data_IF_261675684736
#
_entry.id   IF_261675684736
#
_cell.length_a   1.000
_cell.length_b   1.000
_cell.length_c   1.000
_cell.angle_alpha   90.00
_cell.angle_beta   90.00
_cell.angle_gamma   90.00
#
_symmetry.space_group_name_H-M   'P 1'
#
loop_
_entity.id
_entity.type
_entity.pdbx_description
1 polymer ?
#
# COMPACT_ATOMS: atom_id res chain seq x y z
N UNK A 1 -10.58 -21.30 -8.52
CA UNK A 1 -9.77 -20.61 -9.03
C UNK A 1 -9.41 -20.77 -10.73
N UNK A 2 -10.41 -21.38 -11.84
CA UNK A 2 -10.37 -21.41 -12.94
C UNK A 2 -11.19 -19.94 -13.40
N UNK A 3 -11.62 -18.93 -12.88
CA UNK A 3 -11.70 -17.82 -12.83
C UNK A 3 -10.34 -17.06 -13.53
N UNK A 4 -9.49 -17.17 -12.56
CA UNK A 4 -8.35 -16.36 -12.30
C UNK A 4 -7.22 -17.09 -13.04
N UNK A 5 -7.79 -18.63 -13.57
CA UNK A 5 -6.70 -19.09 -14.83
C UNK A 5 -7.06 -18.67 -15.94
N UNK A 6 -7.84 -18.53 -16.25
CA UNK A 6 -8.74 -18.30 -17.77
C UNK A 6 -8.86 -16.71 -17.66
N UNK A 7 -9.03 -15.51 -16.62
CA UNK A 7 -8.52 -14.40 -16.93
C UNK A 7 -7.20 -13.76 -17.94
N UNK A 8 -7.65 -12.96 -18.69
CA UNK A 8 -6.43 -12.51 -19.89
C UNK A 8 -5.27 -11.91 -19.15
N UNK A 9 -5.97 -10.85 -17.93
CA UNK A 9 -5.25 -9.58 -17.61
C UNK A 9 -5.09 -9.90 -16.14
N UNK A 10 -5.10 -11.01 -15.27
CA UNK A 10 -5.10 -11.02 -14.28
C UNK A 10 -3.37 -11.33 -14.01
N UNK A 11 -2.50 -10.40 -12.92
CA UNK A 11 -0.93 -10.32 -12.88
C UNK A 11 -1.01 -10.17 -11.61
N UNK A 12 -1.72 -10.20 -10.32
CA UNK A 12 -1.77 -9.74 -8.97
C UNK A 12 -2.98 -10.31 -7.95
N UNK A 13 -2.29 -11.31 -7.49
CA UNK A 13 -3.70 -11.96 -6.04
C UNK A 13 -3.27 -11.46 -4.87
N UNK A 14 -4.24 -10.63 -4.26
CA UNK A 14 -4.02 -10.11 -2.93
C UNK A 14 -5.13 -11.21 -2.12
N UNK A 15 -4.21 -11.84 -1.46
CA UNK A 15 -5.50 -12.71 -0.07
C UNK A 15 -5.52 -12.32 0.58
N UNK A 16 -6.53 -11.61 0.80
CA UNK A 16 -7.14 -11.10 2.03
C UNK A 16 -8.28 -11.68 3.19
N UNK A 17 -9.94 -10.83 3.03
CA UNK A 17 -10.81 -11.48 3.99
C UNK A 17 -10.64 -10.29 4.90
N UNK A 18 -11.13 -11.20 6.13
CA UNK A 18 -10.43 -10.01 7.31
C UNK A 18 -9.23 -9.87 7.47
N UNK A 19 -8.76 -10.74 7.68
CA UNK A 19 -7.26 -11.55 7.83
C UNK A 19 -6.70 -12.13 7.23
N UNK A 20 -5.82 -12.39 6.20
CA UNK A 20 -4.87 -13.37 5.55
C UNK A 20 -4.58 -14.53 6.69
N UNK A 21 -3.86 -14.09 7.50
CA UNK A 21 -2.96 -14.57 8.35
C UNK A 21 -3.46 -15.20 9.79
N UNK A 22 -4.84 -14.85 9.75
CA UNK A 22 -5.61 -15.36 10.83
C UNK A 22 -6.20 -16.73 10.94
N UNK A 23 -5.88 -17.14 9.47
CA UNK A 23 -6.10 -18.65 8.87
C UNK A 23 -4.92 -19.28 9.92
N UNK A 24 -5.59 -20.41 9.96
CA UNK A 24 -4.65 -21.40 10.50
C UNK A 24 -3.63 -22.17 9.56
N UNK A 25 -2.36 -22.57 9.48
CA UNK A 25 -0.96 -23.02 8.58
C UNK A 25 -1.65 -23.79 8.20
N UNK A 26 -2.20 -24.63 8.40
CA UNK A 26 -2.77 -26.02 7.41
C UNK A 26 -3.40 -25.04 6.09
N UNK A 27 -4.72 -24.18 6.44
CA UNK A 27 -5.58 -23.53 5.41
C UNK A 27 -4.65 -22.75 4.79
N UNK A 28 -3.73 -21.71 5.34
CA UNK A 28 -3.10 -20.94 4.75
C UNK A 28 -1.96 -21.33 3.65
N UNK A 29 -1.48 -22.97 3.89
CA UNK A 29 -0.79 -23.34 3.03
C UNK A 29 -1.69 -24.33 1.82
N UNK A 30 -2.76 -24.72 2.21
CA UNK A 30 -3.47 -25.09 1.00
C UNK A 30 -4.18 -23.58 -0.02
N UNK A 31 -4.17 -22.58 0.28
CA UNK A 31 -4.93 -21.51 -0.26
C UNK A 31 -3.69 -21.18 -1.18
N UNK A 32 -2.28 -21.11 -0.57
CA UNK A 32 -1.27 -20.64 -1.75
C UNK A 32 -0.75 -21.82 -2.25
N UNK A 33 -1.15 -22.92 -2.25
CA UNK A 33 -0.60 -24.21 -3.44
C UNK A 33 -1.96 -24.24 -4.11
N UNK A 34 -3.34 -23.92 -3.93
CA UNK A 34 -4.21 -23.32 -4.97
C UNK A 34 -3.47 -22.74 -6.13
N UNK A 35 -3.10 -21.42 -4.98
CA UNK A 35 -2.59 -20.23 -6.39
C UNK A 35 -1.24 -20.88 -7.05
N UNK A 36 -0.43 -21.13 -6.38
CA UNK A 36 0.68 -21.50 -7.44
C UNK A 36 0.26 -22.75 -8.20
N UNK A 37 -0.40 -23.90 -8.36
CA UNK A 37 -1.09 -24.71 -9.09
C UNK A 37 -1.92 -24.14 -10.43
N UNK A 38 -2.64 -23.02 -10.06
CA UNK A 38 -3.55 -22.12 -10.69
C UNK A 38 -2.52 -21.41 -11.63
N UNK A 39 -1.39 -20.86 -11.16
CA UNK A 39 -0.21 -19.99 -12.05
C UNK A 39 0.53 -20.78 -12.96
N UNK A 40 0.92 -21.98 -12.72
CA UNK A 40 1.33 -23.34 -13.12
C UNK A 40 0.96 -23.47 -14.52
N UNK A 41 -0.39 -23.53 -14.22
CA UNK A 41 -1.41 -24.05 -15.26
C UNK A 41 -1.32 -23.26 -16.13
N UNK A 42 -1.61 -22.21 -15.87
CA UNK A 42 -2.26 -20.68 -16.89
C UNK A 42 -0.58 -20.51 -17.55
N UNK A 43 0.45 -20.83 -17.04
CA UNK A 43 1.58 -20.58 -17.48
C UNK A 43 2.03 -21.70 -18.56
N UNK A 44 1.77 -22.87 -18.26
CA UNK A 44 1.60 -23.88 -19.15
C UNK A 44 0.93 -24.12 -20.31
N UNK A 45 -0.34 -23.17 -20.33
CA UNK A 45 -1.32 -23.11 -21.46
C UNK A 45 -1.04 -21.90 -22.20
N UNK A 46 -0.09 -21.11 -21.95
CA UNK A 46 0.53 -19.69 -22.33
C UNK A 46 1.75 -20.24 -22.97
N UNK A 47 2.26 -21.36 -23.19
CA UNK A 47 3.59 -21.86 -23.39
C UNK A 47 3.00 -22.46 -24.91
N UNK A 48 1.75 -22.74 -24.99
CA UNK A 48 0.51 -23.21 -26.55
C UNK A 48 0.56 -21.79 -27.31
N UNK A 49 0.40 -20.84 -26.54
CA UNK A 49 -0.31 -19.86 -26.87
C UNK A 49 0.17 -19.38 -27.96
N UNK A 50 0.10 -18.25 -29.14
CA UNK A 50 1.35 -17.60 -30.23
C UNK A 50 1.59 -15.97 -29.66
N UNK A 51 2.73 -15.46 -29.62
CA UNK A 51 2.56 -14.03 -29.25
C UNK A 51 1.63 -13.36 -29.76
N UNK A 52 0.84 -12.43 -28.41
CA UNK A 52 0.12 -11.45 -28.34
C UNK A 52 -1.02 -12.10 -27.92
N UNK A 53 -1.38 -13.43 -28.26
CA UNK A 53 -2.33 -13.88 -27.54
C UNK A 53 -2.05 -15.10 -26.22
N UNK A 54 -0.96 -14.65 -25.80
CA UNK A 54 -0.74 -15.02 -24.23
C UNK A 54 -1.60 -14.08 -22.77
N UNK A 55 -2.35 -15.24 -22.44
CA UNK A 55 -2.82 -14.25 -20.67
C UNK A 55 -2.05 -13.52 -20.22
N UNK A 56 -1.58 -12.74 -19.73
CA UNK A 56 -0.87 -12.27 -18.53
C UNK A 56 -0.95 -13.05 -16.95
N UNK A 57 0.34 -13.76 -16.97
CA UNK A 57 0.71 -14.39 -15.94
C UNK A 57 1.24 -13.49 -14.71
N UNK A 58 0.84 -14.46 -13.81
CA UNK A 58 0.98 -13.96 -12.13
C UNK A 58 2.07 -13.54 -11.58
N UNK A 59 2.34 -12.11 -11.95
CA UNK A 59 3.64 -11.44 -11.33
C UNK A 59 3.64 -11.48 -9.86
N UNK A 60 2.87 -11.33 -8.58
CA UNK A 60 2.92 -10.36 -8.03
C UNK A 60 1.62 -11.18 -6.71
N UNK A 61 1.84 -11.60 -5.51
CA UNK A 61 1.08 -12.62 -4.69
C UNK A 61 1.42 -11.88 -3.52
N UNK A 62 0.36 -11.61 -2.63
CA UNK A 62 0.14 -10.10 -1.62
C UNK A 62 -0.88 -10.94 -0.73
N UNK A 63 -0.76 -10.64 0.71
CA UNK A 63 -1.13 -10.84 1.74
C UNK A 63 -1.88 -9.90 2.59
N UNK A 64 -3.00 -9.75 2.97
CA UNK A 64 -2.83 -8.49 3.90
C UNK A 64 -3.57 -8.55 4.93
N UNK A 65 -2.61 -8.86 6.34
CA UNK A 65 -2.81 -8.50 7.63
C UNK A 65 -2.11 -7.54 8.70
N UNK A 66 -3.30 -7.20 9.23
CA UNK A 66 -2.85 -6.63 10.63
C UNK A 66 -2.01 -7.18 11.89
N UNK A 67 -2.06 -8.71 12.04
CA UNK A 67 -1.31 -9.19 12.34
C UNK A 67 -0.21 -9.40 13.06
N UNK A 68 1.07 -8.75 12.44
CA UNK A 68 2.36 -7.96 12.65
C UNK A 68 2.28 -7.09 13.79
N UNK A 69 1.31 -5.91 13.42
CA UNK A 69 0.52 -5.40 15.03
C UNK A 69 -0.09 -6.05 15.81
N UNK A 70 -1.09 -6.38 15.44
CA UNK A 70 -2.01 -6.71 16.75
C UNK A 70 -1.70 -8.10 17.10
N UNK A 71 -1.49 -9.08 16.54
CA UNK A 71 -1.13 -10.74 17.35
C UNK A 71 0.54 -10.64 17.00
N UNK A 72 1.37 -10.56 17.15
CA UNK A 72 2.45 -10.42 16.47
C UNK A 72 2.88 -12.40 16.83
N UNK A 73 2.69 -12.95 17.53
CA UNK A 73 3.24 -14.50 17.98
C UNK A 73 2.95 -14.98 17.20
N UNK A 74 1.55 -14.59 16.23
CA UNK A 74 1.03 -15.13 14.79
C UNK A 74 2.18 -16.14 14.09
N UNK A 75 3.66 -14.95 14.01
CA UNK A 75 4.38 -15.21 12.97
C UNK A 75 5.30 -16.12 13.55
N UNK A 76 5.28 -17.59 13.61
CA UNK A 76 5.57 -18.73 14.45
C UNK A 76 6.54 -19.19 13.01
N UNK A 77 7.46 -20.39 13.57
CA UNK A 77 8.85 -20.74 12.40
C UNK A 77 7.75 -21.80 11.54
N UNK A 78 6.52 -22.15 11.80
CA UNK A 78 5.91 -23.08 10.85
C UNK A 78 5.51 -22.74 9.36
N UNK A 79 4.68 -20.96 10.11
CA UNK A 79 3.92 -19.80 9.17
C UNK A 79 5.58 -19.14 8.23
N UNK A 80 6.73 -19.03 8.82
CA UNK A 80 7.56 -19.07 8.32
C UNK A 80 8.30 -19.60 7.00
N UNK A 81 8.22 -21.03 7.31
CA UNK A 81 8.71 -22.15 6.36
C UNK A 81 7.34 -22.35 5.10
N UNK A 82 6.38 -22.03 5.81
CA UNK A 82 5.40 -21.95 4.87
C UNK A 82 5.48 -20.95 3.47
N UNK A 83 5.38 -19.89 3.75
CA UNK A 83 5.79 -18.64 3.51
C UNK A 83 7.32 -18.75 2.61
N UNK A 84 8.46 -19.14 2.71
CA UNK A 84 9.20 -19.23 2.01
C UNK A 84 9.06 -20.16 1.27
N UNK A 85 8.41 -21.61 1.22
CA UNK A 85 8.00 -23.07 0.25
C UNK A 85 7.88 -22.08 -0.58
N UNK A 86 6.44 -21.54 -0.62
CA UNK A 86 5.59 -20.57 -1.48
C UNK A 86 6.38 -20.01 -2.37
N UNK A 87 7.22 -19.23 -1.92
CA UNK A 87 8.37 -17.95 -2.69
C UNK A 87 8.97 -18.64 -3.41
N UNK A 88 9.77 -20.03 -2.96
CA UNK A 88 10.34 -20.52 -3.63
C UNK A 88 9.99 -21.44 -4.68
N UNK A 89 8.96 -21.98 -4.54
CA UNK A 89 8.03 -22.64 -5.90
C UNK A 89 7.13 -21.94 -6.49
N UNK A 90 6.80 -20.41 -6.46
CA UNK A 90 6.46 -19.48 -7.44
C UNK A 90 7.02 -18.57 -7.89
N UNK A 91 8.63 -18.25 -7.36
CA UNK A 91 9.17 -17.65 -8.40
C UNK A 91 9.80 -18.69 -9.55
N UNK A 92 10.08 -20.24 -9.14
CA UNK A 92 10.43 -20.93 -10.29
C UNK A 92 9.60 -21.20 -11.86
N UNK A 93 8.19 -20.33 -11.17
CA UNK A 93 7.55 -20.00 -12.53
C UNK A 93 7.43 -18.57 -12.96
N UNK A 94 8.06 -17.50 -12.41
CA UNK A 94 8.03 -16.53 -12.90
C UNK A 94 7.39 -15.52 -12.11
N UNK A 95 6.67 -15.72 -10.67
CA UNK A 95 6.16 -14.34 -10.00
C UNK A 95 7.38 -14.23 -9.22
N UNK A 96 7.25 -12.71 -9.26
CA UNK A 96 8.68 -12.08 -9.20
C UNK A 96 8.47 -10.85 -7.23
N UNK A 97 7.06 -11.05 -6.99
CA UNK A 97 6.85 -10.00 -5.86
C UNK A 97 6.18 -10.72 -5.01
N UNK A 98 6.59 -11.38 -3.63
CA UNK A 98 5.75 -11.30 -2.59
C UNK A 98 6.13 -10.35 -1.92
N UNK A 99 4.72 -10.13 -1.00
CA UNK A 99 4.57 -8.84 0.33
C UNK A 99 3.21 -9.16 0.78
N UNK A 100 3.71 -8.83 2.09
CA UNK A 100 2.86 -8.59 3.20
C UNK A 100 2.39 -7.19 3.35
N UNK A 101 1.17 -6.54 3.16
CA UNK A 101 0.35 -5.64 3.42
C UNK A 101 0.12 -5.79 5.13
N UNK A 102 0.44 -4.89 5.54
CA UNK A 102 0.12 -4.72 7.02
C UNK A 102 -0.48 -3.56 7.65
N UNK A 103 -0.51 -3.12 8.55
CA UNK A 103 -1.47 -1.86 8.96
C UNK A 103 -0.73 -1.46 10.28
N UNK A 104 0.46 -1.29 10.72
CA UNK A 104 0.32 -0.17 11.80
C UNK A 104 -0.02 1.10 11.79
N UNK A 105 -0.01 1.85 12.57
CA UNK A 105 -1.37 2.97 12.95
C UNK A 105 -0.40 4.12 13.48
N UNK A 106 0.38 3.65 14.44
CA UNK A 106 1.32 4.43 15.12
C UNK A 106 2.12 3.69 15.80
N UNK A 107 3.90 4.65 16.13
CA UNK A 107 4.72 4.19 16.54
C UNK A 107 4.92 2.99 18.00
N UNK A 108 3.80 3.51 18.72
CA UNK A 108 3.60 2.62 19.29
C UNK A 108 3.32 1.10 19.63
N UNK A 109 2.69 0.72 17.98
CA UNK A 109 2.34 -0.79 17.90
C UNK A 109 3.84 -1.31 17.13
N UNK A 110 4.81 -0.72 17.22
CA UNK A 110 6.09 -1.15 17.04
C UNK A 110 6.90 -2.41 18.36
N UNK A 111 5.92 -2.71 18.73
CA UNK A 111 6.74 -3.44 20.02
C UNK A 111 7.48 -4.68 19.51
N UNK A 112 8.87 -5.17 20.91
CA UNK A 112 9.92 -5.82 20.44
C UNK A 112 8.88 -7.23 19.39
N UNK A 113 7.95 -7.96 20.21
CA UNK A 113 7.47 -8.74 19.54
C UNK A 113 6.97 -8.18 18.01
N UNK A 114 6.42 -7.44 17.52
CA UNK A 114 6.66 -6.69 16.78
C UNK A 114 7.63 -6.53 15.78
N UNK A 115 8.23 -6.78 15.88
CA UNK A 115 9.74 -6.16 15.34
C UNK A 115 10.56 -7.42 15.06
N UNK A 116 10.23 -8.91 15.99
CA UNK A 116 10.40 -10.17 15.58
C UNK A 116 9.57 -10.71 14.45
N UNK A 117 8.40 -10.35 14.41
CA UNK A 117 7.48 -10.95 13.37
C UNK A 117 7.45 -9.81 12.34
N UNK A 118 8.01 -8.96 12.08
CA UNK A 118 8.78 -8.23 10.99
C UNK A 118 9.95 -8.69 10.56
N UNK A 119 10.87 -9.26 11.28
CA UNK A 119 12.29 -9.38 10.57
C UNK A 119 12.15 -11.22 10.47
N UNK A 120 11.35 -11.91 10.74
CA UNK A 120 10.81 -13.29 10.57
C UNK A 120 10.44 -13.28 9.06
N UNK A 121 9.15 -12.43 8.78
CA UNK A 121 8.65 -12.57 7.73
C UNK A 121 9.67 -12.04 6.50
N UNK A 122 10.70 -11.12 6.51
CA UNK A 122 11.28 -10.73 5.93
C UNK A 122 12.56 -11.99 5.48
N UNK A 123 12.41 -12.54 6.38
CA UNK A 123 13.42 -13.54 6.11
C UNK A 123 13.30 -14.45 5.56
N UNK A 124 11.96 -14.66 5.52
CA UNK A 124 11.22 -15.66 4.30
C UNK A 124 11.06 -15.20 3.26
N UNK A 125 12.30 -13.82 2.95
CA UNK A 125 11.61 -13.35 1.55
C UNK A 125 11.15 -12.72 1.24
N UNK A 126 9.62 -12.30 1.63
CA UNK A 126 8.39 -11.59 1.37
C UNK A 126 8.80 -10.35 1.91
N UNK A 127 8.75 -9.04 1.17
CA UNK A 127 9.07 -7.65 1.42
C UNK A 127 7.28 -7.63 2.31
N UNK A 128 7.47 -6.17 3.39
CA UNK A 128 6.34 -5.75 3.69
C UNK A 128 6.09 -4.33 3.91
N UNK A 129 4.91 -4.09 3.58
CA UNK A 129 4.19 -2.78 2.93
C UNK A 129 3.09 -2.58 4.21
N UNK A 130 3.39 -1.31 4.52
CA UNK A 130 2.46 -0.83 5.77
C UNK A 130 1.16 0.36 4.58
N UNK A 131 -0.02 0.32 5.22
CA UNK A 131 -1.32 0.65 4.71
C UNK A 131 -1.63 1.57 6.25
N UNK A 132 -1.54 2.70 6.18
CA UNK A 132 -1.76 3.78 7.60
C UNK A 132 -3.34 3.73 7.11
N UNK A 133 -4.09 3.85 8.03
CA UNK A 133 -5.39 5.19 7.85
C UNK A 133 -5.38 6.14 8.88
N UNK A 134 -5.36 7.56 8.00
CA UNK A 134 -5.19 8.34 8.65
C UNK A 134 -6.08 9.38 9.38
N UNK A 135 -6.09 8.44 10.66
CA UNK A 135 -7.00 8.91 11.26
C UNK A 135 -6.70 10.20 12.63
N UNK A 136 -7.57 10.95 13.23
CA UNK A 136 -7.74 12.16 14.02
C UNK A 136 -6.37 11.93 14.93
N UNK A 137 -5.81 10.52 15.59
CA UNK A 137 -4.84 10.48 16.33
C UNK A 137 -3.50 10.37 15.57
N UNK A 138 -3.60 9.27 14.13
CA UNK A 138 -2.76 9.63 13.65
C UNK A 138 -2.25 10.65 12.92
N UNK A 139 -2.89 11.97 13.05
CA UNK A 139 -2.93 12.88 12.27
C UNK A 139 -2.43 13.95 13.14
N UNK A 140 -1.56 13.47 14.26
CA UNK A 140 -0.98 14.52 15.28
C UNK A 140 0.51 15.10 14.08
N UNK A 141 0.91 16.34 14.64
CA UNK A 141 2.28 16.36 13.53
C UNK A 141 3.24 15.54 14.80
N UNK A 142 3.99 15.62 13.40
CA UNK A 142 5.28 14.39 13.49
C UNK A 142 4.87 12.84 13.67
N UNK A 143 3.63 12.70 14.18
CA UNK A 143 3.42 11.07 14.37
C UNK A 143 3.23 9.74 13.10
N UNK A 144 2.88 10.48 11.91
CA UNK A 144 3.36 9.81 11.39
C UNK A 144 5.07 9.36 10.56
N UNK A 145 5.46 10.68 10.46
CA UNK A 145 6.65 10.98 10.37
C UNK A 145 8.20 9.56 11.28
N UNK A 146 7.49 9.70 12.29
CA UNK A 146 7.94 9.11 13.47
C UNK A 146 7.60 7.26 12.85
N UNK A 147 6.18 7.08 12.74
CA UNK A 147 5.98 5.69 11.98
C UNK A 147 6.14 5.43 10.66
N UNK A 148 7.05 6.18 9.76
CA UNK A 148 7.94 6.10 8.74
C UNK A 148 9.57 5.87 8.99
N UNK A 149 9.92 6.31 9.46
CA UNK A 149 11.24 6.53 10.23
C UNK A 149 11.52 5.35 10.73
N UNK A 150 10.60 4.39 11.80
CA UNK A 150 10.41 3.32 12.19
C UNK A 150 9.97 1.96 11.76
N UNK A 151 8.93 1.87 10.71
CA UNK A 151 8.99 0.97 10.04
C UNK A 151 10.31 0.69 8.86
N UNK A 152 10.67 1.54 8.49
CA UNK A 152 12.01 1.73 7.19
C UNK A 152 13.03 1.37 7.90
N UNK A 153 13.53 2.04 9.08
CA UNK A 153 14.46 1.61 9.63
C UNK A 153 14.81 -0.39 10.00
N UNK A 154 13.33 -1.11 10.03
CA UNK A 154 13.07 -2.09 10.11
C UNK A 154 12.97 -3.31 9.13
N UNK A 155 12.85 -2.65 7.67
CA UNK A 155 12.71 -2.86 6.42
C UNK A 155 11.14 -2.81 6.13
N UNK A 156 10.56 -2.16 6.46
CA UNK A 156 9.01 -1.90 5.94
C UNK A 156 9.28 -0.54 4.90
N UNK A 157 8.30 -0.79 3.84
CA UNK A 157 8.08 0.17 3.03
C UNK A 157 6.31 1.10 3.06
N UNK A 158 6.54 1.94 3.40
CA UNK A 158 5.53 2.70 3.66
C UNK A 158 4.65 2.74 2.52
N UNK A 159 3.14 2.20 2.04
CA UNK A 159 2.48 1.77 0.61
C UNK A 159 1.42 3.36 0.69
N UNK A 160 0.11 3.29 1.28
CA UNK A 160 -0.80 4.16 1.53
C UNK A 160 -1.18 4.95 2.42
N UNK A 161 -1.31 6.27 2.52
CA UNK A 161 -1.74 6.47 3.80
C UNK A 161 -3.17 7.10 3.25
N UNK A 162 -4.27 6.14 4.18
CA UNK A 162 -5.97 6.29 4.10
C UNK A 162 -6.73 7.34 4.51
N UNK A 163 -6.91 8.51 3.77
CA UNK A 163 -8.10 8.90 4.69
C UNK A 163 -9.21 8.68 4.83
N UNK A 164 -10.07 9.29 6.06
CA UNK A 164 -11.24 8.35 6.62
C UNK A 164 -12.15 8.53 5.63
N UNK A 165 -13.37 7.54 5.60
CA UNK A 165 -14.23 7.86 4.47
C UNK A 165 -15.18 8.70 5.48
N UNK A 166 -16.02 9.79 4.60
CA UNK A 166 -17.04 10.45 5.52
C UNK A 166 -18.19 10.43 5.96
N UNK A 167 -18.29 9.10 6.34
CA UNK A 167 -19.69 7.94 6.83
C UNK A 167 -19.52 8.53 8.33
N UNK A 168 -20.68 8.93 8.75
CA UNK A 168 -20.92 9.66 10.26
C UNK A 168 -20.30 8.67 11.65
N UNK A 169 -20.74 7.49 11.22
CA UNK A 169 -20.07 6.53 12.57
C UNK A 169 -18.49 6.83 12.60
N UNK A 170 -17.53 7.37 11.66
CA UNK A 170 -16.23 7.49 11.34
C UNK A 170 -16.23 9.12 12.06
N UNK A 171 -16.94 9.92 12.72
CA UNK A 171 -17.23 11.04 13.02
C UNK A 171 -16.08 11.43 13.66
N UNK A 172 -15.77 10.82 15.20
CA UNK A 172 -15.01 11.01 15.89
C UNK A 172 -13.36 10.58 15.16
N UNK A 173 -12.96 9.63 14.73
CA UNK A 173 -11.93 9.10 14.23
C UNK A 173 -11.70 9.75 12.58
N UNK A 174 -12.44 10.62 12.08
CA UNK A 174 -11.95 11.18 10.75
C UNK A 174 -11.12 12.87 11.04
N UNK A 175 -10.11 12.90 10.21
CA UNK A 175 -9.10 13.44 9.85
C UNK A 175 -9.45 14.27 8.68
N UNK A 176 -10.05 15.59 8.51
CA UNK A 176 -9.79 16.44 7.12
C UNK A 176 -8.79 16.04 6.32
N UNK A 177 -9.56 16.16 4.63
CA UNK A 177 -8.77 15.82 3.83
C UNK A 177 -7.40 17.14 3.86
N UNK A 178 -7.63 18.16 4.41
CA UNK A 178 -6.90 19.86 4.52
C UNK A 178 -5.80 18.93 4.92
N UNK A 179 -5.61 18.42 6.44
CA UNK A 179 -4.95 18.07 6.86
C UNK A 179 -3.89 16.67 6.73
N UNK A 180 -4.29 16.29 5.38
CA UNK A 180 -4.10 14.75 4.99
C UNK A 180 -2.69 15.78 3.97
N UNK A 181 -3.37 17.01 3.19
CA UNK A 181 -2.73 17.72 2.32
C UNK A 181 -1.27 18.36 3.03
N UNK A 182 -2.11 19.10 4.24
CA UNK A 182 -0.49 19.60 5.15
C UNK A 182 0.31 18.90 5.50
N UNK A 183 -0.01 17.83 6.23
CA UNK A 183 0.96 16.28 6.27
C UNK A 183 1.99 16.31 5.62
N UNK A 184 1.37 15.96 3.98
CA UNK A 184 2.57 15.73 3.18
C UNK A 184 2.82 16.97 2.68
N UNK A 185 2.38 18.28 2.96
CA UNK A 185 3.89 19.52 2.31
C UNK A 185 4.65 19.96 3.33
N UNK A 186 3.95 19.74 4.28
CA UNK A 186 4.81 20.26 5.88
C UNK A 186 5.91 19.26 6.42
N UNK A 187 5.58 17.83 6.53
CA UNK A 187 6.11 16.97 7.41
C UNK A 187 6.77 15.79 6.36
N UNK A 188 5.61 15.09 5.43
CA UNK A 188 6.28 14.04 4.81
C UNK A 188 7.35 14.57 3.54
N UNK A 189 7.29 15.60 3.32
CA UNK A 189 7.95 16.16 2.15
C UNK A 189 9.89 16.11 2.14
N UNK A 190 9.88 15.82 3.70
CA UNK A 190 11.42 15.48 4.21
C UNK A 190 12.05 14.28 3.82
N UNK A 191 10.97 13.21 3.42
CA UNK A 191 11.56 11.91 3.18
C UNK A 191 11.36 12.00 1.67
N UNK A 192 10.92 12.89 0.65
CA UNK A 192 11.10 12.87 -0.59
C UNK A 192 12.42 12.38 -1.38
N UNK A 193 12.15 11.39 -2.62
CA UNK A 193 13.41 11.14 -3.27
C UNK A 193 12.75 11.86 -4.38
N UNK A 194 14.37 11.99 -5.46
CA UNK A 194 14.31 12.10 -6.74
C UNK A 194 14.07 10.71 -7.24
N UNK A 195 13.57 10.73 -8.84
CA UNK A 195 13.75 9.83 -9.49
C UNK A 195 14.60 8.73 -9.78
N UNK A 196 16.37 9.13 -9.96
CA UNK A 196 17.13 8.30 -9.83
C UNK A 196 17.22 7.60 -8.39
N UNK A 197 17.23 8.15 -7.01
CA UNK A 197 16.80 7.73 -6.02
C UNK A 197 15.59 6.76 -5.75
N UNK A 198 14.82 6.96 -6.27
CA UNK A 198 13.49 6.01 -6.63
C UNK A 198 13.84 4.74 -6.49
N UNK A 199 14.60 4.87 -8.00
CA UNK A 199 15.11 3.78 -9.14
C UNK A 199 15.89 2.96 -8.30
N UNK A 200 17.13 3.56 -8.00
CA UNK A 200 17.98 3.18 -7.09
C UNK A 200 17.31 2.30 -6.02
N UNK A 201 16.18 2.78 -4.97
CA UNK A 201 15.36 2.11 -3.93
C UNK A 201 14.91 0.90 -4.82
N UNK A 202 13.97 0.93 -5.57
CA UNK A 202 13.45 0.08 -6.51
C UNK A 202 14.30 -1.22 -6.71
N UNK A 203 15.45 -1.19 -7.06
CA UNK A 203 16.56 -2.13 -7.32
C UNK A 203 16.92 -3.03 -6.05
N UNK A 204 17.24 -1.92 -4.88
CA UNK A 204 17.52 -2.52 -3.65
C UNK A 204 16.56 -3.45 -3.29
N UNK A 205 15.43 -2.97 -3.20
CA UNK A 205 14.03 -3.95 -3.03
C UNK A 205 13.58 -4.97 -3.43
N UNK A 206 13.82 -4.76 -5.38
CA UNK A 206 13.51 -6.03 -5.99
C UNK A 206 14.99 -7.29 -6.03
N UNK A 207 16.06 -6.91 -5.82
CA UNK A 207 17.09 -7.63 -5.62
C UNK A 207 17.16 -9.23 -5.76
N UNK A 208 16.99 -9.80 -6.61
CA UNK A 208 16.74 -11.27 -6.86
C UNK A 208 17.15 -12.06 -6.22
N UNK A 209 16.62 -12.75 -5.72
CA UNK A 209 17.40 -14.41 -5.36
C UNK A 209 17.65 -15.28 -6.24
N UNK A 210 18.51 -15.13 -7.04
CA UNK A 210 19.51 -15.64 -7.71
C UNK A 210 20.54 -16.41 -6.88
N UNK A 211 20.31 -17.26 -6.44
CA UNK A 211 21.34 -18.36 -5.54
C UNK A 211 23.04 -18.14 -5.49
N UNK A 212 23.28 -16.82 -6.40
CA UNK A 212 25.15 -16.77 -6.62
C UNK A 212 25.68 -15.97 -6.37
N UNK A 213 24.81 -14.99 -5.83
CA UNK A 213 25.73 -13.83 -5.03
C UNK A 213 24.61 -13.80 -3.36
N UNK A 214 25.13 -14.28 -2.77
CA UNK A 214 24.31 -13.71 -1.18
C UNK A 214 25.40 -12.34 -0.81
N UNK A 215 24.74 -11.42 -0.93
CA UNK A 215 25.21 -10.34 0.06
C UNK A 215 24.29 -10.72 1.09
N UNK A 216 24.51 -11.38 2.08
CA UNK A 216 24.17 -12.03 3.82
C UNK A 216 23.45 -10.54 4.65
N UNK A 217 23.10 -9.44 3.72
CA UNK A 217 22.61 -8.37 4.31
C UNK A 217 21.12 -8.17 4.22
N UNK A 218 20.10 -8.29 4.97
CA UNK A 218 18.55 -8.43 5.41
C UNK A 218 18.35 -6.58 5.04
N UNK A 219 17.38 -6.62 4.45
CA UNK A 219 16.14 -5.81 3.86
C UNK A 219 16.29 -4.60 4.01
N UNK A 220 15.96 -4.43 5.60
CA UNK A 220 16.67 -3.26 6.84
C UNK A 220 17.98 -2.69 6.61
N UNK A 221 18.84 -3.34 6.68
CA UNK A 221 20.49 -2.75 6.68
C UNK A 221 20.35 -2.44 5.37
N UNK A 222 19.82 -2.78 4.31
CA UNK A 222 20.09 -2.31 2.84
C UNK A 222 18.98 -0.94 3.10
N UNK A 223 18.13 -0.81 3.27
CA UNK A 223 17.03 0.53 3.65
C UNK A 223 17.75 1.38 4.57
N UNK A 224 18.05 0.68 5.38
CA UNK A 224 18.87 2.20 6.24
C UNK A 224 20.34 2.57 5.95
N UNK A 225 21.30 1.66 5.10
CA UNK A 225 22.57 2.15 4.17
C UNK A 225 21.56 3.33 3.35
N UNK A 226 20.57 2.68 2.73
CA UNK A 226 20.25 4.00 1.61
C UNK A 226 19.72 5.16 1.96
N UNK A 227 19.22 5.15 2.64
CA UNK A 227 18.96 6.32 3.79
C UNK A 227 19.36 7.49 4.77
N UNK A 228 20.62 6.53 4.97
CA UNK A 228 22.12 7.35 5.32
C UNK A 228 22.69 7.54 3.73
N UNK A 229 23.10 7.54 2.76
CA UNK A 229 23.70 7.49 1.63
C UNK A 229 22.95 8.85 1.50
N UNK A 230 21.55 9.06 0.99
CA UNK A 230 21.03 10.17 0.54
C UNK A 230 20.11 11.17 1.40
N UNK A 231 21.14 10.38 3.13
CA UNK A 231 20.44 11.34 4.26
C UNK A 231 19.08 12.03 4.31
N UNK A 232 18.30 10.65 4.13
CA UNK A 232 16.60 10.55 4.10
C UNK A 232 16.37 10.23 5.62
N UNK A 233 15.75 11.22 6.15
CA UNK A 233 15.42 10.82 7.53
C UNK A 233 14.62 9.70 7.37
N UNK A 234 13.75 9.34 6.40
CA UNK A 234 12.70 8.56 5.69
C UNK A 234 12.59 7.72 4.50
N UNK A 235 11.55 7.29 4.25
CA UNK A 235 11.05 7.16 2.94
C UNK A 235 9.90 7.85 3.08
N UNK A 236 9.30 8.58 1.92
CA UNK A 236 8.62 8.81 2.10
C UNK A 236 7.70 8.10 0.37
N UNK A 237 7.40 7.02 0.47
CA UNK A 237 7.05 6.02 -0.51
C UNK A 237 5.37 5.51 -0.83
N UNK A 238 4.69 6.40 0.45
CA UNK A 238 3.70 5.86 0.71
C UNK A 238 2.45 7.07 0.19
N UNK A 239 1.16 6.78 -0.43
CA UNK A 239 0.71 7.91 -0.94
C UNK A 239 -0.39 8.20 -0.40
N UNK A 240 -0.84 9.58 0.19
CA UNK A 240 -1.79 9.90 0.50
C UNK A 240 -3.43 10.00 -0.34
N UNK A 241 -4.09 9.07 -0.19
CA UNK A 241 -5.80 8.46 -0.84
C UNK A 241 -6.68 8.05 -0.09
N UNK A 242 -7.64 8.77 -0.93
CA UNK A 242 -8.99 8.39 -0.56
C UNK A 242 -9.90 7.87 -1.14
N UNK A 243 -10.21 6.75 -0.64
CA UNK A 243 -11.03 5.82 -1.35
C UNK A 243 -12.82 6.23 -1.90
N UNK A 244 -12.44 6.46 -3.23
CA UNK A 244 -13.81 6.91 -3.94
C UNK A 244 -14.76 5.70 -4.47
N UNK A 245 -16.24 5.94 -4.35
CA UNK A 245 -16.74 4.66 -5.25
C UNK A 245 -16.69 4.39 -6.63
N UNK A 246 -16.18 3.99 -7.69
CA UNK A 246 -16.28 3.90 -9.02
C UNK A 246 -15.27 4.12 -9.13
N UNK A 247 -14.93 5.42 -9.04
CA UNK A 247 -13.33 6.01 -9.43
C UNK A 247 -11.70 5.01 -8.77
N UNK A 248 -12.10 4.79 -7.62
CA UNK A 248 -11.14 4.25 -7.16
C UNK A 248 -10.24 5.33 -6.40
N UNK A 249 -9.12 5.38 -6.21
CA UNK A 249 -8.27 6.02 -5.45
C UNK A 249 -7.63 7.32 -6.34
N UNK A 250 -8.08 8.26 -5.22
CA UNK A 250 -7.65 9.95 -5.64
C UNK A 250 -7.42 10.59 -3.97
N UNK A 251 -6.26 11.52 -4.15
CA UNK A 251 -6.21 12.16 -3.48
C UNK A 251 -6.22 14.11 -4.32
N UNK A 252 -6.97 13.62 -5.26
CA UNK A 252 -7.06 14.74 -6.33
C UNK A 252 -8.34 15.51 -6.00
N UNK A 253 -8.71 16.75 -5.43
CA UNK A 253 -9.73 17.44 -5.16
C UNK A 253 -9.63 18.89 -5.15
N UNK A 254 -10.62 19.30 -5.37
CA UNK A 254 -11.04 20.86 -5.08
C UNK A 254 -11.74 21.50 -4.11
N UNK A 255 -11.89 22.57 -3.03
CA UNK A 255 -12.82 22.89 -2.23
C UNK A 255 -14.06 24.12 -3.31
N UNK A 256 -15.24 23.61 -3.19
CA UNK A 256 -16.24 24.11 -3.87
C UNK A 256 -16.92 24.79 -3.42
N UNK A 257 -16.81 24.53 -1.89
CA UNK A 257 -18.28 25.61 -1.13
C UNK A 257 -18.16 24.97 0.44
N UNK A 258 -19.02 25.17 1.57
CA UNK A 258 -19.08 24.84 3.23
C UNK A 258 -20.60 25.15 3.04
N UNK A 259 -20.97 23.91 4.12
CA UNK A 259 -22.34 23.66 4.62
C UNK A 259 -22.32 24.66 5.96
N UNK A 260 -23.58 24.81 6.09
CA UNK A 260 -23.73 25.64 7.28
C UNK A 260 -23.09 25.37 8.75
N UNK A 261 -22.60 24.06 8.52
CA UNK A 261 -21.94 23.57 9.76
C UNK A 261 -20.84 23.71 9.17
N UNK A 262 -20.04 24.28 8.60
CA UNK A 262 -18.77 25.05 8.55
C UNK A 262 -18.16 23.55 7.70
N UNK A 263 -18.86 22.10 7.05
CA UNK A 263 -17.94 21.38 6.59
C UNK A 263 -17.70 21.64 4.99
N UNK A 264 -16.44 20.68 4.69
CA UNK A 264 -16.05 20.98 3.57
C UNK A 264 -16.92 20.34 2.44
N UNK A 265 -16.80 21.07 1.20
CA UNK A 265 -17.40 20.44 0.31
C UNK A 265 -16.32 20.14 -1.17
N UNK A 266 -16.12 19.10 -1.32
CA UNK A 266 -15.02 18.74 -2.11
C UNK A 266 -15.45 17.95 -3.49
N UNK A 267 -14.56 18.50 -4.37
CA UNK A 267 -14.87 18.20 -6.11
C UNK A 267 -14.10 17.58 -5.88
N UNK A 268 -13.91 15.92 -6.35
CA UNK A 268 -12.89 15.13 -6.60
C UNK A 268 -12.49 14.91 -7.94
N UNK A 269 -11.52 14.52 -8.62
CA UNK A 269 -11.08 14.37 -10.21
C UNK A 269 -10.50 12.62 -9.75
N UNK A 270 -10.82 11.94 -10.97
CA UNK A 270 -9.89 10.58 -10.81
C UNK A 270 -8.09 11.05 -11.09
N UNK A 271 -7.84 9.80 -10.29
CA UNK A 271 -6.19 10.07 -10.90
C UNK A 271 -5.60 9.57 -11.65
N UNK A 272 -5.23 10.84 -12.69
CA UNK A 272 -4.69 10.76 -13.71
C UNK A 272 -3.40 9.52 -13.54
N UNK A 273 -2.79 9.27 -12.95
CA UNK A 273 -1.49 8.39 -13.05
C UNK A 273 -1.86 7.17 -13.24
N UNK A 274 -3.07 6.60 -13.43
CA UNK A 274 -2.93 4.93 -14.04
C UNK A 274 -4.33 4.81 -14.38
N UNK A 275 -3.82 3.48 -15.44
CA UNK A 275 -4.61 3.11 -16.40
C UNK A 275 -6.63 3.04 -15.02
N UNK A 276 -7.34 3.47 -15.91
CA UNK A 276 -8.54 3.28 -15.08
C UNK A 276 -9.82 2.26 -16.56
N UNK A 277 -10.74 1.86 -15.93
CA UNK A 277 -11.93 1.43 -16.74
C UNK A 277 -11.98 2.49 -17.70
N UNK A 278 -13.04 2.29 -18.43
CA UNK A 278 -13.39 2.99 -19.39
C UNK A 278 -14.80 4.17 -18.79
N UNK A 279 -15.24 3.40 -18.32
CA UNK A 279 -16.28 3.86 -17.18
C UNK A 279 -16.29 5.20 -16.83
N UNK A 280 -15.19 5.48 -16.48
CA UNK A 280 -14.74 6.81 -15.56
C UNK A 280 -14.76 7.96 -17.00
N UNK A 281 -14.69 7.96 -18.33
CA UNK A 281 -15.09 8.34 -18.72
C UNK A 281 -16.50 9.16 -19.33
N UNK A 282 -17.24 7.74 -18.93
CA UNK A 282 -18.93 8.77 -18.76
C UNK A 282 -19.09 8.68 -17.29
N UNK A 283 -18.38 8.69 -16.36
CA UNK A 283 -18.67 9.27 -14.79
C UNK A 283 -18.71 10.45 -14.59
N UNK A 284 -19.73 11.57 -13.94
CA UNK A 284 -19.96 12.83 -13.70
C UNK A 284 -18.85 12.70 -12.50
N UNK A 285 -19.04 14.04 -12.56
CA UNK A 285 -18.16 14.90 -11.24
C UNK A 285 -18.61 14.38 -9.51
N UNK A 286 -17.80 13.57 -8.71
CA UNK A 286 -17.91 13.40 -7.34
C UNK A 286 -17.48 14.43 -6.59
N UNK A 287 -18.83 14.25 -5.94
CA UNK A 287 -18.63 15.51 -4.64
C UNK A 287 -18.79 14.98 -3.66
N UNK A 288 -17.97 15.40 -2.52
CA UNK A 288 -17.34 14.91 -0.89
C UNK A 288 -17.99 15.82 -0.34
N UNK A 289 -18.82 15.85 0.37
CA UNK A 289 -18.88 16.47 2.15
C UNK A 289 -18.30 16.10 3.29
N UNK A 290 -17.09 16.86 3.96
CA UNK A 290 -16.12 15.88 4.89
C UNK A 290 -17.31 15.61 6.14
N UNK A 291 -16.61 15.02 7.09
CA UNK A 291 -17.93 14.68 7.85
C UNK A 291 -17.42 15.34 9.15
N UNK A 292 -16.61 16.38 9.29
CA UNK A 292 -15.91 16.96 10.36
C UNK A 292 -15.46 18.57 9.52
N UNK A 293 -15.85 19.55 10.40
CA UNK A 293 -15.36 20.85 9.90
C UNK A 293 -14.13 21.05 10.66
N UNK A 294 -13.04 22.24 9.77
CA UNK A 294 -11.93 22.20 10.99
C UNK A 294 -11.54 22.56 11.73
N UNK A 295 -12.82 23.49 12.24
CA UNK A 295 -12.56 24.01 13.28
C UNK A 295 -12.74 22.93 14.43
N UNK A 296 -14.33 21.95 14.23
CA UNK A 296 -14.20 21.05 15.46
C UNK A 296 -13.29 19.60 15.20
N UNK A 297 -12.45 19.63 14.56
CA UNK A 297 -10.89 18.78 14.17
C UNK A 297 -10.16 19.64 15.30
N UNK A 298 -9.78 20.84 14.96
CA UNK A 298 -8.69 21.51 15.53
C UNK A 298 -8.84 21.44 17.31
N UNK A 299 -10.13 21.86 17.48
CA UNK A 299 -10.88 21.52 19.26
C UNK A 299 -10.50 20.34 19.32
N UNK A 300 -10.79 19.35 18.76
CA UNK A 300 -10.79 18.04 19.18
C UNK A 300 -9.00 17.57 18.87
N UNK A 301 -8.34 17.71 18.38
CA UNK A 301 -6.44 17.62 18.77
C UNK A 301 -6.36 18.72 20.26
N UNK A 302 -6.83 19.76 20.42
CA UNK A 302 -6.76 20.70 21.75
C UNK A 302 -6.77 19.68 23.08
N UNK A 303 -8.10 19.21 23.05
CA UNK A 303 -8.63 18.16 23.71
C UNK A 303 -7.71 17.06 24.00
N UNK A 304 -7.16 16.36 22.95
CA UNK A 304 -5.79 15.36 22.76
C UNK A 304 -4.50 16.35 23.58
N UNK A 305 -4.44 17.21 23.58
CA UNK A 305 -2.77 18.20 24.27
C UNK A 305 -2.63 18.96 23.12
N UNK A 306 -2.72 18.50 22.04
CA UNK A 306 -1.84 19.67 20.95
C UNK A 306 -1.70 20.61 20.96
N UNK A 307 -1.54 22.09 20.43
CA UNK A 307 -1.45 22.94 19.83
C UNK A 307 -2.11 23.18 18.80
N UNK A 308 -3.44 23.43 18.69
CA UNK A 308 -4.36 23.89 17.64
C UNK A 308 -3.18 25.15 16.53
N UNK A 309 -2.56 25.95 17.37
CA UNK A 309 -1.90 26.94 16.57
C UNK A 309 -0.77 26.58 15.61
N UNK A 310 -0.39 25.29 15.87
CA UNK A 310 0.94 24.06 15.25
C UNK A 310 0.05 24.17 14.04
N UNK A 311 -0.99 24.01 13.54
CA UNK A 311 -2.07 23.81 12.36
C UNK A 311 -2.74 24.62 12.01
N UNK A 312 -2.15 25.63 12.44
CA UNK A 312 -3.58 26.99 11.66
C UNK A 312 -2.76 27.38 9.91
N UNK A 313 -1.82 26.69 9.32
CA UNK A 313 -2.17 26.35 7.85
C UNK A 313 -2.91 25.57 7.65
N UNK A 314 -3.82 24.96 8.27
CA UNK A 314 -4.66 24.13 7.60
C UNK A 314 -5.55 24.42 6.97
N UNK A 315 -5.82 25.80 7.18
CA UNK A 315 -7.11 26.24 6.53
C UNK A 315 -6.46 26.83 4.94
N UNK A 316 -5.39 26.87 4.70
CA UNK A 316 -4.69 27.24 3.41
C UNK A 316 -4.84 26.12 2.67
N UNK A 317 -5.18 24.79 2.76
CA UNK A 317 -5.49 23.65 1.90
C UNK A 317 -6.42 23.19 1.34
N UNK A 318 -6.93 24.45 0.30
CA UNK A 318 -8.17 24.15 -0.41
C UNK A 318 -7.99 23.16 -1.29
N UNK A 319 -6.92 23.23 -1.94
CA UNK A 319 -6.84 21.85 -2.91
C UNK A 319 -5.88 20.71 -2.61
N UNK A 320 -6.13 19.40 -3.22
CA UNK A 320 -5.38 18.42 -3.02
C UNK A 320 -4.81 17.81 -4.57
N UNK A 321 -3.79 17.32 -4.72
CA UNK A 321 -3.12 16.13 -6.00
C UNK A 321 -2.66 14.94 -5.41
N UNK A 322 -3.14 14.28 -6.07
CA UNK A 322 -2.74 12.96 -5.70
C UNK A 322 -1.03 12.35 -6.21
N UNK A 323 -0.61 12.26 -5.20
CA UNK A 323 1.14 11.85 -5.28
C UNK A 323 1.39 10.71 -6.14
N UNK A 324 2.55 10.51 -7.15
CA UNK A 324 2.96 9.78 -8.31
C UNK A 324 2.85 8.25 -7.18
N UNK A 325 2.88 7.60 -8.52
CA UNK A 325 2.99 5.85 -7.74
C UNK A 325 4.34 5.18 -7.19
N UNK A 326 5.41 5.32 -6.49
CA UNK A 326 6.00 4.47 -5.92
C UNK A 326 6.47 3.07 -7.25
N UNK A 327 7.62 3.25 -7.75
CA UNK A 327 7.61 2.01 -8.95
C UNK A 327 7.50 0.32 -8.34
N UNK A 328 7.96 0.32 -6.96
CA UNK A 328 7.35 -1.05 -6.40
C UNK A 328 6.77 -1.72 -6.67
N UNK A 329 5.32 -0.77 -6.84
CA UNK A 329 4.23 -1.12 -7.27
C UNK A 329 3.23 -1.01 -8.52
N UNK A 330 4.25 -0.62 -9.43
CA UNK A 330 3.77 -1.18 -11.10
C UNK A 330 4.49 -2.54 -10.86
N UNK A 331 3.83 -3.27 -12.21
CA UNK A 331 4.19 -4.88 -12.22
C UNK A 331 5.03 -4.87 -13.36
N UNK A 332 6.21 -5.74 -13.06
CA UNK A 332 7.15 -6.10 -13.45
C UNK A 332 6.51 -6.73 -15.11
N UNK A 333 7.53 -6.26 -16.62
CA UNK A 333 7.11 -6.58 -17.39
C UNK A 333 7.66 -7.78 -17.54
N UNK A 334 6.60 -8.67 -18.82
CA UNK A 334 6.57 -9.70 -19.12
C UNK A 334 8.08 -10.02 -20.36
N UNK A 335 8.63 -11.32 -20.28
CA UNK A 335 9.43 -11.55 -21.39
C UNK A 335 8.18 -11.84 -23.13
N UNK A 336 7.55 -11.40 -23.24
CA UNK A 336 6.28 -11.18 -24.33
C UNK A 336 5.43 -10.51 -24.06
N UNK A 337 4.70 -10.13 -25.35
CA UNK A 337 3.58 -9.20 -25.21
C UNK A 337 2.23 -10.46 -25.17
N UNK A 338 1.50 -9.35 -23.93
CA UNK A 338 0.13 -10.26 -24.00
C UNK A 338 -0.55 -9.52 -24.38
N UNK A 339 -2.19 -10.34 -24.63
CA UNK A 339 -3.24 -10.03 -25.33
C UNK A 339 -3.79 -8.67 -24.44
N UNK A 340 -3.73 -8.01 -25.47
CA UNK A 340 -4.84 -6.49 -25.41
C UNK A 340 -6.80 -7.01 -24.30
N UNK A 341 -6.77 -8.42 -25.05
CA UNK A 341 -7.97 -8.79 -24.68
C UNK A 341 -8.60 -8.68 -23.25
N UNK A 342 -9.97 -7.94 -23.11
CA UNK A 342 -10.23 -7.90 -21.19
C UNK A 342 -11.21 -8.71 -21.36
N UNK A 343 -11.10 -10.35 -20.63
CA UNK A 343 -12.07 -11.19 -20.69
C UNK A 343 -12.92 -10.62 -19.17
N UNK A 344 -14.17 -11.15 -19.17
CA UNK A 344 -14.98 -10.61 -17.75
C UNK A 344 -15.65 -9.12 -17.92
N UNK A 345 -15.48 -8.44 -18.94
CA UNK A 345 -16.48 -7.04 -18.96
C UNK A 345 -17.67 -7.87 -19.60
N UNK A 346 -18.77 -8.29 -18.91
CA UNK A 346 -19.97 -8.20 -19.21
C UNK A 346 -20.53 -6.45 -18.94
N UNK A 347 -20.62 -5.67 -20.59
CA UNK A 347 -21.25 -4.26 -20.22
C UNK A 347 -22.75 -4.30 -19.58
#
# INVERSE_FOLDING_TARGET
MTYFEEDTQLRDILITGGDALMSQNKTLRNILEAVYRMAFRKQKVNLNRPEGEKYAELQRVRLGSRLLAYLPMRINDELVDILREFKEKASRIGVKQFIIQTHFQTPLEVTPEAQEAIRKVLSAGWLITNQLVYTVAASRRGHTTRLRQLLNSLGVVCYYTFSVKGFNENYTVFAPNARSIQEQQEEKCYGNMSEEQAGELYELLETRTDAQQESKEDVASRIRRFMKKHQLPFLATDRSVLNLPAIGKSMTFQLVGLTEEGKRILRFEHDGTRRHSPIINQMGQIYIVENKSLAAYLRQLGQMGEDPEDYASIWMYTNGETEPRFSLYDYPEFPFQPTEAVSNLAL
#
